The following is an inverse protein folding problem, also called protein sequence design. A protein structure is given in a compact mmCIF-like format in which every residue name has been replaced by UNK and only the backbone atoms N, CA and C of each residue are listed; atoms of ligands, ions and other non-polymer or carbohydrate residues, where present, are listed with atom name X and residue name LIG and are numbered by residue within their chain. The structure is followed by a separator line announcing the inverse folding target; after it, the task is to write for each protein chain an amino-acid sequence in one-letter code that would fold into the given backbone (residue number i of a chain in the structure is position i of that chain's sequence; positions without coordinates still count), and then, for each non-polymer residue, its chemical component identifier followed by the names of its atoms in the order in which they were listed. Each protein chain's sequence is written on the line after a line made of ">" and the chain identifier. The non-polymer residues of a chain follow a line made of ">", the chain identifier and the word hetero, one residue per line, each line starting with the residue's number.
data_IF_335838337349
#
_entry.id   IF_335838337349
#
_cell.length_a   1.000
_cell.length_b   1.000
_cell.length_c   1.000
_cell.angle_alpha   90.00
_cell.angle_beta   90.00
_cell.angle_gamma   90.00
#
_symmetry.space_group_name_H-M   'P 1'
#
loop_
_entity.id
_entity.type
_entity.pdbx_description
1 polymer ?
#
# COMPACT_ATOMS: atom_id res chain seq x y z
N UNK A 1 -25.92 -9.37 17.48
CA UNK A 1 -24.20 -9.16 17.51
C UNK A 1 -24.06 -8.37 18.95
N UNK A 2 -25.21 -7.47 19.58
CA UNK A 2 -24.78 -6.84 20.83
C UNK A 2 -24.63 -7.96 21.93
N UNK A 3 -25.53 -9.05 21.85
CA UNK A 3 -25.31 -9.96 22.95
C UNK A 3 -24.44 -10.98 23.11
N UNK A 4 -23.54 -11.21 21.68
CA UNK A 4 -22.71 -11.80 21.27
C UNK A 4 -20.88 -11.41 22.12
N UNK A 5 -21.51 -10.04 21.50
CA UNK A 5 -20.31 -9.46 21.89
C UNK A 5 -20.25 -9.16 23.51
N UNK A 6 -20.94 -8.69 23.86
CA UNK A 6 -21.27 -8.55 25.79
C UNK A 6 -20.70 -9.82 26.22
N UNK A 7 -21.02 -11.11 25.54
CA UNK A 7 -20.70 -12.63 25.75
C UNK A 7 -19.29 -13.23 25.88
N UNK A 8 -18.60 -12.36 25.16
CA UNK A 8 -17.37 -12.25 24.41
C UNK A 8 -16.23 -11.08 25.11
N UNK A 9 -16.79 -9.96 25.70
CA UNK A 9 -15.97 -8.96 25.81
C UNK A 9 -14.85 -9.37 27.03
N UNK A 10 -15.48 -10.14 28.16
CA UNK A 10 -14.37 -10.64 28.46
C UNK A 10 -13.18 -11.32 28.14
N UNK A 11 -13.23 -12.13 27.18
CA UNK A 11 -12.20 -12.76 26.19
C UNK A 11 -11.49 -12.28 25.50
N UNK A 12 -11.84 -10.89 25.18
CA UNK A 12 -11.42 -10.26 24.21
C UNK A 12 -9.97 -9.25 24.90
N UNK A 13 -8.79 -9.92 24.43
CA UNK A 13 -7.46 -8.95 24.93
C UNK A 13 -7.49 -7.65 24.22
N UNK A 14 -7.96 -6.58 24.94
CA UNK A 14 -7.93 -5.05 24.24
C UNK A 14 -7.02 -4.73 24.00
N UNK A 15 -5.66 -4.79 24.65
CA UNK A 15 -4.03 -4.66 24.41
C UNK A 15 -3.35 -4.79 22.98
N UNK A 16 -3.71 -6.33 23.00
CA UNK A 16 -3.94 -7.22 21.54
C UNK A 16 -4.17 -6.04 20.63
N UNK A 17 -6.03 -6.13 20.82
CA UNK A 17 -6.45 -5.46 19.67
C UNK A 17 -6.02 -4.31 19.36
N UNK A 18 -5.93 -3.08 20.43
CA UNK A 18 -5.23 -1.73 20.54
C UNK A 18 -4.41 -1.67 19.40
N UNK A 19 -3.28 -2.88 19.88
CA UNK A 19 -2.04 -2.49 19.20
C UNK A 19 -1.69 -3.46 17.71
N UNK A 20 -2.93 -3.97 17.26
CA UNK A 20 -3.16 -4.70 16.27
C UNK A 20 -3.64 -3.44 15.26
N UNK A 21 -4.96 -2.79 15.80
CA UNK A 21 -5.47 -1.76 15.23
C UNK A 21 -4.90 -0.61 15.01
N UNK A 22 -3.13 -0.59 15.68
CA UNK A 22 -2.39 1.02 15.45
C UNK A 22 -1.92 0.55 14.16
N UNK A 23 -0.86 -0.76 14.75
CA UNK A 23 -0.08 -0.87 13.47
C UNK A 23 -0.55 -1.43 11.94
N UNK A 24 -2.25 -1.53 11.81
CA UNK A 24 -2.61 -1.61 10.85
C UNK A 24 -3.18 -0.10 10.23
N UNK A 25 -3.36 0.94 11.20
CA UNK A 25 -3.87 2.23 10.86
C UNK A 25 -5.15 2.13 10.93
N UNK A 26 -5.78 1.09 11.76
CA UNK A 26 -7.62 1.62 11.76
C UNK A 26 -8.20 1.61 13.11
N UNK A 27 -7.50 2.20 13.53
CA UNK A 27 -7.74 2.59 15.19
C UNK A 27 -8.87 3.40 14.98
N UNK A 28 -9.18 4.47 14.39
CA UNK A 28 -10.10 5.50 14.47
C UNK A 28 -11.16 4.66 13.23
N UNK A 29 -11.26 3.66 12.22
CA UNK A 29 -11.94 3.29 11.78
C UNK A 29 -13.07 2.01 12.90
N UNK A 30 -12.18 1.75 13.91
CA UNK A 30 -12.61 0.37 15.04
C UNK A 30 -13.74 1.59 15.74
N UNK A 31 -13.04 2.35 16.19
CA UNK A 31 -13.84 3.22 17.06
C UNK A 31 -15.26 3.91 16.13
N UNK A 32 -14.95 4.10 14.96
CA UNK A 32 -16.20 4.72 14.27
C UNK A 32 -17.06 3.59 14.01
N UNK A 33 -16.98 2.27 14.14
CA UNK A 33 -17.69 1.39 14.14
C UNK A 33 -18.40 0.85 15.32
N UNK A 34 -17.23 0.90 16.06
CA UNK A 34 -17.93 0.51 18.09
C UNK A 34 -19.82 1.94 17.69
N UNK A 35 -19.23 2.93 17.67
CA UNK A 35 -20.68 3.62 17.61
C UNK A 35 -21.16 3.57 17.21
N UNK A 36 -21.21 3.15 15.85
CA UNK A 36 -22.36 3.15 14.83
C UNK A 36 -23.07 1.82 15.05
N UNK A 37 -22.30 0.52 15.77
CA UNK A 37 -23.21 -0.41 16.21
C UNK A 37 -23.49 -0.51 17.67
N UNK A 38 -23.34 0.54 18.03
CA UNK A 38 -23.81 1.19 19.50
C UNK A 38 -23.09 0.20 20.47
N UNK A 39 -21.88 -0.12 20.43
CA UNK A 39 -21.12 -0.79 21.42
C UNK A 39 -19.98 0.15 21.59
N UNK A 40 -19.84 1.85 22.07
CA UNK A 40 -19.50 2.57 22.13
C UNK A 40 -19.01 2.21 23.66
N UNK A 41 -19.45 1.31 24.66
CA UNK A 41 -18.82 1.90 26.20
C UNK A 41 -18.38 -0.08 26.42
N UNK A 42 -18.44 -0.64 24.88
CA UNK A 42 -17.83 -2.26 25.09
C UNK A 42 -16.67 -2.43 25.09
N UNK A 43 -15.52 -1.32 25.12
CA UNK A 43 -14.04 -1.70 25.09
C UNK A 43 -14.18 -0.87 26.96
N UNK A 44 -12.63 -1.48 27.71
CA UNK A 44 -12.52 -1.09 28.66
C UNK A 44 -12.61 0.67 28.66
N UNK A 45 -12.87 1.21 29.63
CA UNK A 45 -12.50 2.54 29.81
C UNK A 45 -11.05 3.24 29.25
N UNK A 46 -10.48 2.75 29.77
CA UNK A 46 -8.26 3.19 29.03
C UNK A 46 -8.34 2.69 27.99
N UNK A 47 -9.48 1.61 26.95
CA UNK A 47 -9.22 1.79 25.59
C UNK A 47 -10.11 2.73 24.66
N UNK A 48 -11.07 2.98 25.70
CA UNK A 48 -11.97 3.86 24.77
C UNK A 48 -11.31 4.88 25.00
N UNK A 49 -10.61 5.76 25.93
CA UNK A 49 -10.07 6.51 26.27
C UNK A 49 -8.54 6.59 24.86
N UNK A 50 -7.98 5.65 24.48
CA UNK A 50 -6.99 5.33 23.69
C UNK A 50 -7.50 5.38 22.04
N UNK A 51 -8.74 4.60 22.08
CA UNK A 51 -9.50 5.04 20.81
C UNK A 51 -9.41 6.41 20.59
N UNK A 52 -9.63 7.01 21.34
CA UNK A 52 -10.58 8.48 21.01
C UNK A 52 -9.65 9.13 20.77
N UNK A 53 -8.34 9.47 21.79
CA UNK A 53 -7.08 10.14 21.23
C UNK A 53 -6.27 9.65 19.92
N UNK A 54 -6.20 8.43 19.34
CA UNK A 54 -5.40 8.06 18.80
C UNK A 54 -6.50 8.55 17.46
N UNK A 55 -7.83 8.53 17.64
CA UNK A 55 -9.06 9.48 16.15
C UNK A 55 -9.10 10.63 16.42
N UNK A 56 -8.31 11.60 17.47
CA UNK A 56 -8.19 12.68 16.92
C UNK A 56 -6.88 13.25 16.76
N UNK A 57 -5.87 12.59 16.87
CA UNK A 57 -4.49 12.95 16.12
C UNK A 57 -4.75 12.39 14.82
N UNK A 58 -5.35 11.68 14.11
CA UNK A 58 -5.65 11.14 12.93
C UNK A 58 -6.52 12.06 12.27
N UNK A 59 -7.40 12.60 13.01
CA UNK A 59 -8.29 13.61 12.46
C UNK A 59 -7.78 14.96 11.93
N UNK A 60 -6.32 14.96 13.11
CA UNK A 60 -5.85 16.05 12.86
C UNK A 60 -4.67 16.35 11.94
N UNK A 61 -3.69 15.16 11.79
CA UNK A 61 -2.86 14.67 10.27
C UNK A 61 -3.64 14.45 9.19
N UNK A 62 -5.04 13.60 9.18
CA UNK A 62 -5.77 13.55 7.55
C UNK A 62 -6.30 15.53 7.40
N UNK A 63 -6.56 16.60 8.04
CA UNK A 63 -6.53 17.99 7.48
C UNK A 63 -5.10 18.38 7.06
N UNK A 64 -3.99 18.05 7.36
CA UNK A 64 -2.75 18.84 7.12
C UNK A 64 -2.58 17.89 5.87
N UNK A 65 -2.74 16.57 5.92
CA UNK A 65 -2.45 15.65 4.93
C UNK A 65 -3.74 16.13 3.42
N UNK A 66 -5.07 16.56 3.76
CA UNK A 66 -5.63 16.62 2.67
C UNK A 66 -5.13 18.21 2.23
N UNK A 67 -4.60 19.25 2.86
CA UNK A 67 -4.28 20.64 2.62
C UNK A 67 -2.95 20.48 1.98
N UNK A 68 -1.88 19.53 1.98
CA UNK A 68 -0.76 19.55 1.77
C UNK A 68 -0.54 19.15 0.35
N UNK A 69 -1.38 17.42 0.19
CA UNK A 69 -1.36 16.94 -1.13
C UNK A 69 -2.14 18.11 -2.22
N UNK A 70 -3.42 18.70 -1.71
CA UNK A 70 -3.57 19.73 -2.58
C UNK A 70 -3.24 20.64 -2.72
N UNK A 71 -2.06 21.25 -1.68
CA UNK A 71 -0.99 22.43 -2.25
C UNK A 71 0.01 22.13 -3.06
N UNK A 72 0.13 20.57 -2.94
CA UNK A 72 1.23 20.14 -4.20
C UNK A 72 0.58 19.70 -5.29
N UNK A 73 -0.71 19.45 -5.95
CA UNK A 73 -1.54 19.74 -7.16
C UNK A 73 -1.41 20.63 -7.76
N UNK A 74 -2.04 21.55 -6.92
CA UNK A 74 -2.21 23.16 -7.33
C UNK A 74 -0.67 23.65 -7.74
N UNK A 75 0.07 23.56 -7.16
CA UNK A 75 1.58 23.28 -7.57
C UNK A 75 2.08 23.13 -9.20
N UNK A 76 1.93 21.85 -9.39
CA UNK A 76 2.35 21.17 -10.29
C UNK A 76 1.42 21.48 -11.45
N UNK A 77 -0.17 21.66 -11.52
CA UNK A 77 -1.11 22.11 -12.21
C UNK A 77 -0.45 23.71 -12.29
N UNK A 78 -0.04 24.10 -11.86
CA UNK A 78 0.33 26.03 -12.02
C UNK A 78 0.92 25.99 -13.23
N UNK A 79 2.09 24.81 -13.46
CA UNK A 79 2.74 24.58 -14.52
C UNK A 79 2.71 23.72 -15.62
N UNK A 80 1.09 23.52 -15.78
CA UNK A 80 0.99 22.66 -16.93
C UNK A 80 0.61 21.49 -16.47
N UNK A 81 1.20 20.78 -15.46
CA UNK A 81 1.49 19.24 -15.39
C UNK A 81 -0.25 18.60 -14.16
N UNK A 82 -0.92 17.95 -14.58
CA UNK A 82 -1.82 17.49 -14.27
C UNK A 82 -1.34 16.13 -13.40
N UNK A 83 -1.72 15.64 -12.39
CA UNK A 83 -1.35 14.49 -11.65
C UNK A 83 -2.67 14.57 -10.88
N UNK A 84 -2.80 12.81 -10.74
CA UNK A 84 -3.64 12.12 -10.12
C UNK A 84 -3.36 11.51 -8.51
N UNK A 85 -4.25 11.70 -7.56
CA UNK A 85 -3.79 11.52 -6.79
C UNK A 85 -4.18 9.16 -6.13
N UNK A 86 -3.27 9.28 -5.58
CA UNK A 86 -3.68 7.40 -5.92
C UNK A 86 -3.76 6.82 -4.11
N UNK A 87 -4.58 5.69 -3.93
CA UNK A 87 -4.68 5.61 -2.37
C UNK A 87 -5.13 6.10 -1.48
N UNK A 88 -4.47 6.49 -0.63
CA UNK A 88 -5.16 7.03 0.43
C UNK A 88 -4.99 9.16 -0.09
N UNK A 89 -4.52 9.27 -0.62
CA UNK A 89 -4.53 10.77 -1.03
C UNK A 89 -5.87 10.98 -2.17
N UNK A 90 -6.28 10.14 -3.24
CA UNK A 90 -7.26 9.85 -3.64
C UNK A 90 -9.06 9.77 -2.49
N UNK A 91 -8.61 8.71 -1.94
CA UNK A 91 -9.93 8.53 -0.78
C UNK A 91 -9.90 9.59 -0.44
N UNK A 92 -9.21 10.33 0.32
CA UNK A 92 -9.25 11.50 1.48
C UNK A 92 -9.65 12.69 0.65
N UNK A 93 -9.30 13.12 0.05
CA UNK A 93 -9.69 13.98 -1.55
C UNK A 93 -11.11 13.74 -2.08
N UNK A 94 -11.22 12.48 -2.24
CA UNK A 94 -13.18 12.02 -2.94
C UNK A 94 -13.68 12.19 -1.85
N UNK A 95 -13.52 12.49 -0.32
CA UNK A 95 -14.28 12.10 0.91
C UNK A 95 -14.86 10.96 0.74
N UNK A 96 -14.56 9.71 0.67
CA UNK A 96 -15.00 8.50 0.61
C UNK A 96 -15.53 8.07 2.15
N UNK A 97 -14.81 8.83 3.03
CA UNK A 97 -15.13 8.23 4.50
C UNK A 97 -15.81 9.27 5.31
N UNK A 98 -16.89 8.89 5.93
CA UNK A 98 -17.37 9.97 6.40
C UNK A 98 -17.44 10.66 7.67
N UNK A 99 -16.13 10.76 8.26
CA UNK A 99 -15.00 11.29 9.04
C UNK A 99 -13.37 11.63 8.62
N UNK A 100 -13.10 12.64 9.24
CA UNK A 100 -12.11 13.02 9.12
C UNK A 100 -10.61 11.60 9.93
N UNK A 101 -9.59 11.26 9.62
CA UNK A 101 -8.95 10.34 10.50
C UNK A 101 -9.66 9.18 10.50
N UNK A 102 -10.75 8.59 9.45
CA UNK A 102 -11.07 6.83 9.36
C UNK A 102 -9.95 6.28 8.67
N UNK A 103 -9.38 7.11 7.54
CA UNK A 103 -8.54 6.64 6.43
C UNK A 103 -6.80 7.70 6.97
N UNK A 104 -6.07 6.41 7.67
CA UNK A 104 -4.86 7.05 7.70
C UNK A 104 -3.90 6.43 6.48
N UNK A 105 -2.92 7.75 6.33
CA UNK A 105 -2.09 7.76 5.07
C UNK A 105 -0.89 8.34 5.69
N UNK A 106 0.32 8.14 5.66
CA UNK A 106 1.66 8.45 5.82
C UNK A 106 2.31 9.06 4.49
N UNK A 107 2.06 8.62 3.28
CA UNK A 107 2.91 9.29 2.42
C UNK A 107 1.76 9.72 0.96
N UNK A 108 1.85 10.90 0.76
CA UNK A 108 1.00 11.30 -0.26
C UNK A 108 1.72 10.55 -1.98
N UNK A 109 0.74 9.79 -2.49
CA UNK A 109 1.00 9.42 -3.65
C UNK A 109 0.46 9.95 -4.74
N UNK A 110 1.32 10.72 -5.69
CA UNK A 110 1.05 10.96 -7.18
C UNK A 110 1.22 10.59 -8.15
N UNK A 111 0.42 10.31 -9.66
CA UNK A 111 0.98 9.78 -10.25
C UNK A 111 0.77 10.57 -11.51
N UNK A 112 1.60 11.16 -12.25
CA UNK A 112 2.19 11.91 -13.19
C UNK A 112 2.71 11.05 -14.49
N UNK A 113 2.44 12.31 -15.78
CA UNK A 113 2.59 11.84 -16.79
C UNK A 113 4.28 11.39 -16.72
N UNK A 114 4.64 10.23 -17.19
CA UNK A 114 6.10 10.05 -17.20
C UNK A 114 7.38 10.52 -18.09
N UNK A 115 6.90 11.96 -18.99
CA UNK A 115 7.29 12.72 -19.74
C UNK A 115 7.59 13.71 -18.93
N UNK A 116 6.97 14.13 -18.19
CA UNK A 116 6.86 15.16 -16.89
C UNK A 116 7.42 14.95 -15.68
N UNK A 117 7.67 13.67 -15.63
CA UNK A 117 7.84 13.65 -14.09
C UNK A 117 9.57 14.05 -13.62
N UNK A 118 10.02 14.61 -14.58
CA UNK A 118 11.64 15.39 -13.97
C UNK A 118 10.83 16.52 -13.60
N UNK A 119 10.46 17.52 -14.54
CA UNK A 119 9.76 18.44 -14.21
C UNK A 119 9.03 18.58 -12.82
N UNK A 120 7.78 17.48 -12.77
CA UNK A 120 6.97 17.46 -11.59
C UNK A 120 8.26 17.18 -10.05
N UNK A 121 9.10 16.63 -10.40
CA UNK A 121 10.19 16.64 -9.00
C UNK A 121 11.06 17.89 -8.57
N UNK A 122 11.52 18.71 -9.86
CA UNK A 122 11.39 20.63 -9.84
C UNK A 122 10.64 21.28 -8.69
N UNK A 123 9.41 20.84 -9.03
CA UNK A 123 8.07 21.20 -8.53
C UNK A 123 8.35 20.80 -6.91
N UNK A 124 8.12 20.09 -6.88
CA UNK A 124 8.56 19.19 -5.42
C UNK A 124 9.84 19.69 -4.49
N UNK A 125 10.83 19.89 -5.40
CA UNK A 125 11.82 20.60 -4.98
C UNK A 125 11.88 21.93 -4.48
N UNK A 126 11.20 22.95 -5.35
CA UNK A 126 11.33 24.40 -5.27
C UNK A 126 9.91 24.32 -4.14
N UNK A 127 8.75 23.75 -3.61
CA UNK A 127 8.08 23.55 -2.49
C UNK A 127 8.38 22.87 -1.43
N UNK A 128 9.81 22.64 -1.30
CA UNK A 128 10.53 22.39 -0.20
C UNK A 128 10.60 20.68 0.16
N UNK A 129 10.35 20.41 -0.67
CA UNK A 129 10.23 18.79 -0.57
C UNK A 129 11.57 18.35 -0.85
N UNK A 130 12.66 17.70 0.13
CA UNK A 130 13.76 17.56 0.22
C UNK A 130 14.10 15.69 0.44
N UNK A 131 15.34 15.27 -0.77
CA UNK A 131 15.50 14.10 -0.30
C UNK A 131 15.50 13.50 0.90
N UNK A 132 15.12 12.21 1.45
CA UNK A 132 15.12 11.67 2.40
C UNK A 132 17.23 11.02 2.69
N UNK A 133 17.95 11.80 3.72
CA UNK A 133 19.12 11.35 4.07
C UNK A 133 19.52 9.73 4.18
N UNK A 134 20.45 9.08 3.30
CA UNK A 134 21.10 7.98 3.64
C UNK A 134 20.18 7.14 1.67
N UNK A 135 19.52 7.62 1.34
CA UNK A 135 19.23 6.56 0.69
C UNK A 135 19.47 7.22 -1.16
N UNK A 136 20.79 7.86 -1.25
CA UNK A 136 21.76 8.07 -2.14
C UNK A 136 22.21 7.18 -2.47
N UNK A 137 22.39 5.65 -3.82
CA UNK A 137 23.12 5.37 -4.17
C UNK A 137 22.41 6.01 -6.23
N UNK A 138 23.21 6.75 -6.53
CA UNK A 138 22.56 7.35 -7.79
C UNK A 138 22.60 6.50 -9.02
N UNK A 139 23.97 5.11 -8.99
CA UNK A 139 24.00 3.98 -9.63
C UNK A 139 22.73 3.46 -9.97
N UNK A 140 22.03 2.25 -8.53
CA UNK A 140 21.09 2.07 -7.80
C UNK A 140 20.00 3.02 -8.18
N UNK A 141 20.07 4.05 -7.70
CA UNK A 141 18.81 4.95 -8.34
C UNK A 141 18.77 4.92 -9.79
N UNK A 142 19.44 5.05 -10.62
CA UNK A 142 18.47 4.82 -12.13
C UNK A 142 18.41 3.49 -13.04
N UNK A 143 18.81 2.80 -12.17
CA UNK A 143 18.11 0.87 -12.46
C UNK A 143 17.61 0.76 -11.73
N UNK A 144 17.01 1.24 -10.81
CA UNK A 144 15.66 1.00 -9.53
C UNK A 144 14.44 2.00 -9.81
N UNK A 145 14.85 3.03 -10.88
CA UNK A 145 13.96 4.16 -11.19
C UNK A 145 13.57 3.38 -12.17
N UNK A 146 14.03 2.75 -13.53
CA UNK A 146 13.12 2.16 -14.41
C UNK A 146 12.39 1.05 -13.80
N UNK A 147 12.85 0.46 -12.71
CA UNK A 147 12.37 -0.82 -12.37
C UNK A 147 10.95 -0.45 -11.59
N UNK A 148 10.88 0.19 -10.72
CA UNK A 148 9.66 1.04 -9.77
C UNK A 148 8.52 2.05 -10.51
N UNK A 149 7.57 1.93 -10.06
CA UNK A 149 6.68 2.39 -10.36
C UNK A 149 6.47 4.18 -9.81
N UNK A 150 7.34 4.67 -8.93
CA UNK A 150 8.00 6.03 -8.43
C UNK A 150 9.11 6.27 -8.33
N UNK A 151 9.41 7.50 -8.12
CA UNK A 151 10.63 8.24 -7.82
C UNK A 151 10.70 8.22 -6.38
N UNK A 152 11.97 8.40 -5.79
CA UNK A 152 12.42 8.34 -4.54
C UNK A 152 11.86 8.81 -3.50
N UNK A 153 10.98 8.42 -2.23
CA UNK A 153 10.42 9.59 -1.54
C UNK A 153 11.19 10.59 -1.10
N UNK A 154 10.65 11.66 -1.11
CA UNK A 154 10.91 13.20 -0.38
C UNK A 154 9.74 13.60 0.77
N UNK A 155 10.76 14.29 1.68
CA UNK A 155 10.18 14.51 2.78
C UNK A 155 9.73 16.07 2.53
N UNK A 156 8.60 16.51 2.61
CA UNK A 156 7.88 17.51 2.52
C UNK A 156 8.49 18.42 3.88
N UNK A 157 7.98 19.93 4.17
CA UNK A 157 7.74 20.88 4.91
C UNK A 157 7.35 20.07 5.98
N UNK A 158 6.19 19.82 6.39
CA UNK A 158 5.35 19.23 7.49
C UNK A 158 5.46 18.17 7.37
N UNK A 159 6.71 17.33 7.32
CA UNK A 159 7.46 16.14 7.73
C UNK A 159 6.63 14.78 6.52
N UNK A 160 5.51 15.43 6.05
CA UNK A 160 4.43 14.60 5.21
C UNK A 160 5.63 13.94 4.02
N UNK A 161 5.57 12.50 3.46
CA UNK A 161 6.57 11.43 2.97
C UNK A 161 5.79 11.75 1.37
N UNK A 162 6.46 12.61 0.28
CA UNK A 162 5.85 12.76 -1.18
C UNK A 162 6.31 11.26 -1.99
N UNK A 163 5.58 10.85 -2.53
CA UNK A 163 5.88 9.95 -3.81
C UNK A 163 5.54 9.85 -4.90
N UNK A 164 6.40 10.46 -5.91
CA UNK A 164 5.88 10.90 -7.38
C UNK A 164 6.40 9.59 -8.23
N UNK A 165 4.92 9.00 -8.79
CA UNK A 165 4.50 7.58 -10.10
C UNK A 165 4.54 7.83 -10.77
N UNK A 166 5.00 7.25 -11.88
CA UNK A 166 5.21 7.11 -12.85
C UNK A 166 4.01 6.13 -13.79
N UNK A 167 4.12 5.36 -12.89
CA UNK A 167 2.81 4.18 -13.25
C UNK A 167 2.14 3.97 -12.08
N UNK A 168 0.82 3.40 -12.22
CA UNK A 168 -0.19 3.18 -11.14
C UNK A 168 -0.10 1.31 -11.06
N UNK A 169 0.58 1.07 -11.75
CA UNK A 169 0.62 -1.01 -11.89
C UNK A 169 2.49 -1.49 -12.04
N UNK A 170 2.52 -2.55 -11.25
CA UNK A 170 3.62 -2.73 -11.12
C UNK A 170 4.15 -4.47 -11.64
N UNK A 171 4.69 -4.64 -12.96
CA UNK A 171 4.80 -5.75 -13.08
C UNK A 171 3.42 -6.70 -13.20
N UNK A 172 2.55 -5.75 -14.37
CA UNK A 172 1.57 -6.72 -15.39
C UNK A 172 2.49 -7.87 -16.24
N UNK A 173 2.86 -8.57 -15.81
CA UNK A 173 3.65 -9.90 -16.66
C UNK A 173 2.43 -10.12 -18.08
N UNK A 174 2.87 -9.75 -19.01
CA UNK A 174 2.78 -9.86 -20.21
C UNK A 174 1.13 -9.37 -20.58
N UNK A 175 1.07 -8.60 -19.57
CA UNK A 175 -0.87 -7.64 -19.97
C UNK A 175 -0.68 -6.28 -20.21
N UNK A 176 -1.45 -5.80 -20.54
CA UNK A 176 -1.72 -4.22 -21.00
C UNK A 176 -1.66 -3.30 -19.66
N UNK A 177 -0.33 -2.64 -19.48
CA UNK A 177 -0.22 -1.52 -18.46
C UNK A 177 -1.17 -0.32 -18.88
N UNK A 178 -2.22 0.18 -17.73
CA UNK A 178 -2.98 1.11 -18.08
C UNK A 178 -1.92 3.15 -17.92
N UNK A 179 -1.22 3.31 -18.93
CA UNK A 179 -0.64 4.47 -19.11
C UNK A 179 -1.24 5.61 -18.38
N UNK A 180 -0.87 6.69 -18.26
CA UNK A 180 -1.16 7.47 -17.63
C UNK A 180 -2.48 8.29 -17.85
N UNK A 181 -2.21 8.62 -19.41
CA UNK A 181 -3.14 9.10 -20.34
C UNK A 181 -4.59 8.18 -20.50
N UNK A 182 -4.38 6.67 -20.05
CA UNK A 182 -5.96 6.04 -20.07
C UNK A 182 -5.93 6.05 -18.38
N UNK A 183 -5.21 6.42 -17.37
CA UNK A 183 -6.25 6.52 -16.28
C UNK A 183 -7.21 8.38 -16.01
N UNK A 184 -5.87 9.12 -16.71
CA UNK A 184 -6.64 10.79 -16.69
C UNK A 184 -7.65 10.51 -17.62
N UNK A 185 -8.14 10.02 -18.65
CA UNK A 185 -9.32 9.90 -19.52
C UNK A 185 -10.61 9.32 -18.81
N UNK A 186 -10.53 8.34 -17.88
CA UNK A 186 -11.54 8.22 -16.94
C UNK A 186 -11.59 8.42 -15.69
N UNK A 187 -10.70 9.73 -15.59
CA UNK A 187 -10.70 10.24 -14.42
C UNK A 187 -11.66 11.43 -13.91
N UNK A 188 -12.05 11.30 -12.76
CA UNK A 188 -13.17 12.13 -12.53
C UNK A 188 -12.98 13.31 -11.54
N UNK A 189 -14.22 14.45 -11.77
CA UNK A 189 -13.48 15.76 -10.59
C UNK A 189 -14.13 15.24 -9.25
N UNK A 190 -12.96 15.44 -7.97
CA UNK A 190 -13.38 15.65 -6.99
C UNK A 190 -14.53 16.32 -6.42
N UNK A 191 -14.91 17.31 -6.62
CA UNK A 191 -16.72 17.76 -6.71
C UNK A 191 -16.54 18.16 -8.10
N UNK A 192 -17.96 17.52 -8.58
CA UNK A 192 -18.31 17.66 -9.90
C UNK A 192 -18.10 18.81 -10.74
N UNK A 193 -18.71 20.35 -10.19
CA UNK A 193 -19.42 21.65 -10.36
C UNK A 193 -18.09 22.68 -10.39
N UNK A 194 -16.91 22.07 -9.70
CA UNK A 194 -15.92 22.89 -9.31
C UNK A 194 -14.53 22.53 -10.04
N UNK A 195 -14.56 23.09 -10.79
CA UNK A 195 -13.19 23.26 -12.13
C UNK A 195 -11.88 22.97 -11.87
N UNK A 196 -11.61 23.45 -10.46
CA UNK A 196 -10.45 23.66 -10.01
C UNK A 196 -10.04 22.45 -8.95
N UNK A 197 -11.20 22.11 -8.63
CA UNK A 197 -11.04 20.78 -7.81
C UNK A 197 -10.44 19.51 -8.43
N UNK A 198 -9.46 19.11 -7.66
CA UNK A 198 -8.33 17.67 -8.23
C UNK A 198 -9.23 16.73 -8.85
N UNK A 199 -8.36 16.29 -10.07
CA UNK A 199 -8.78 14.90 -10.34
C UNK A 199 -8.68 13.66 -9.84
N UNK A 200 -9.32 12.43 -9.94
CA UNK A 200 -9.69 11.19 -9.17
C UNK A 200 -9.40 10.60 -10.09
N UNK A 201 -8.99 9.18 -9.75
CA UNK A 201 -8.82 7.96 -10.57
C UNK A 201 -10.66 8.07 -10.36
N UNK A 202 -11.08 7.26 -11.75
CA UNK A 202 -12.31 6.70 -11.82
C UNK A 202 -12.36 5.49 -10.08
N UNK A 203 -13.64 5.49 -9.25
CA UNK A 203 -13.70 4.33 -8.94
C UNK A 203 -13.22 3.18 -9.24
N UNK A 204 -13.09 2.57 -9.46
CA UNK A 204 -13.01 1.14 -10.68
C UNK A 204 -11.18 1.03 -10.73
N UNK A 205 -10.57 2.14 -11.06
CA UNK A 205 -9.13 2.56 -10.83
C UNK A 205 -8.79 2.62 -9.49
N UNK A 206 -9.28 3.52 -8.94
CA UNK A 206 -8.84 3.12 -7.54
C UNK A 206 -8.63 1.62 -6.62
N UNK A 207 -10.26 1.49 -7.31
CA UNK A 207 -9.92 -0.36 -7.01
C UNK A 207 -9.49 -1.05 -7.03
N UNK A 208 -9.01 -1.05 -8.64
CA UNK A 208 -7.84 -1.75 -9.29
C UNK A 208 -6.73 -1.43 -8.37
N UNK A 209 -6.44 -0.46 -8.53
CA UNK A 209 -4.92 -0.04 -7.85
C UNK A 209 -4.73 -0.36 -6.42
N UNK A 210 -5.54 -0.21 -5.58
CA UNK A 210 -5.57 -0.71 -3.91
C UNK A 210 -5.59 -2.11 -4.21
N UNK A 211 -6.09 -3.33 -4.88
CA UNK A 211 -5.75 -4.77 -5.29
C UNK A 211 -4.83 -5.00 -5.17
N UNK A 212 -4.09 -4.43 -6.41
CA UNK A 212 -2.77 -4.31 -7.10
C UNK A 212 -1.72 -4.26 -6.22
N UNK A 213 -1.66 -3.05 -5.40
CA UNK A 213 -0.86 -2.75 -4.70
C UNK A 213 -0.36 -3.75 -2.98
N UNK A 214 -1.69 -4.31 -2.71
CA UNK A 214 -2.03 -4.83 -1.56
C UNK A 214 -1.70 -6.04 -1.72
N UNK A 215 -2.52 -6.14 -2.65
CA UNK A 215 -2.57 -8.24 -2.69
C UNK A 215 -1.94 -8.89 -3.55
N UNK A 216 -1.48 -8.03 -4.61
CA UNK A 216 -0.50 -8.79 -5.88
C UNK A 216 0.74 -8.53 -5.20
N UNK A 217 1.16 -6.84 -4.99
CA UNK A 217 2.61 -6.71 -4.69
C UNK A 217 3.23 -7.65 -3.82
N UNK A 218 1.93 -7.38 -2.49
CA UNK A 218 2.42 -8.17 -1.15
C UNK A 218 2.93 -7.34 -0.02
N UNK A 219 3.64 -6.23 -0.86
CA UNK A 219 4.48 -4.85 0.00
C UNK A 219 4.03 -4.71 1.23
N UNK A 220 2.68 -4.67 1.19
CA UNK A 220 1.88 -3.93 1.99
C UNK A 220 1.20 -4.77 2.70
N UNK A 221 1.06 -5.71 2.81
CA UNK A 221 0.62 -7.16 3.54
C UNK A 221 -0.20 -6.79 4.47
N UNK A 222 0.41 -5.68 5.31
CA UNK A 222 -0.06 -4.92 6.95
C UNK A 222 -1.44 -4.20 6.81
N UNK A 223 -1.67 -3.94 5.14
CA UNK A 223 -2.71 -2.98 4.78
C UNK A 223 -4.39 -3.65 4.53
N UNK A 224 -3.63 -5.16 4.23
CA UNK A 224 -5.17 -5.44 3.71
C UNK A 224 -6.17 -5.38 4.06
N UNK A 225 -6.58 -5.51 5.13
CA UNK A 225 -7.45 -4.63 6.14
C UNK A 225 -8.08 -3.37 5.93
N UNK A 226 -6.90 -2.70 6.02
CA UNK A 226 -7.57 -1.31 5.25
C UNK A 226 -7.74 -1.10 4.20
N UNK A 227 -7.16 -2.02 2.61
CA UNK A 227 -7.65 -1.94 1.84
C UNK A 227 -8.92 -2.71 1.44
N UNK A 228 -9.33 -3.64 2.31
CA UNK A 228 -10.69 -4.23 2.08
C UNK A 228 -11.98 -2.96 2.57
N UNK A 229 -11.50 -2.38 3.71
CA UNK A 229 -12.46 -0.95 4.20
C UNK A 229 -12.38 -0.03 2.98
N UNK A 230 -11.30 -0.08 2.26
CA UNK A 230 -10.98 1.32 1.01
C UNK A 230 -12.00 0.77 0.23
N UNK A 231 -12.22 -1.05 -0.20
CA UNK A 231 -12.90 -1.29 -1.09
C UNK A 231 -14.30 -1.25 -0.80
N UNK A 232 -15.07 -1.57 0.32
CA UNK A 232 -16.06 -1.41 1.07
C UNK A 232 -16.66 0.04 0.76
N UNK A 233 -16.04 1.13 1.23
CA UNK A 233 -16.58 2.60 0.99
C UNK A 233 -16.24 2.88 -0.60
N UNK A 234 -15.66 2.68 -1.37
CA UNK A 234 -15.88 2.72 -3.02
C UNK A 234 -17.09 1.93 -3.43
N UNK A 235 -17.31 0.85 -3.28
CA UNK A 235 -18.46 -0.16 -3.60
C UNK A 235 -19.75 0.36 -3.59
N UNK A 236 -20.00 1.14 -2.08
CA UNK A 236 -21.01 1.49 -1.36
C UNK A 236 -21.13 2.46 -1.77
N UNK A 237 -20.64 3.33 -2.89
CA UNK A 237 -20.39 4.78 -3.36
C UNK A 237 -20.83 4.66 -4.33
N UNK A 238 -20.25 3.71 -5.29
CA UNK A 238 -20.69 3.45 -6.64
C UNK A 238 -20.20 1.55 -7.30
N UNK A 239 -21.24 1.24 -6.49
CA UNK A 239 -21.86 -0.07 -7.02
C UNK A 239 -21.29 -0.64 -7.89
N UNK A 240 -21.14 -0.35 -9.65
CA UNK A 240 -20.44 -0.45 -10.31
C UNK A 240 -19.14 -0.87 -10.36
N UNK A 241 -18.62 0.04 -9.68
CA UNK A 241 -16.93 -0.35 -9.97
C UNK A 241 -16.75 -1.59 -9.50
N UNK A 242 -17.08 -2.60 -8.78
CA UNK A 242 -17.12 -3.93 -8.29
C UNK A 242 -16.63 -4.45 -9.38
N UNK A 243 -17.89 -4.37 -10.55
CA UNK A 243 -17.36 -5.33 -11.77
C UNK A 243 -16.23 -4.90 -12.26
N UNK A 244 -16.57 -3.44 -12.72
CA UNK A 244 -15.22 -3.17 -13.75
C UNK A 244 -14.27 -2.97 -12.98
N UNK A 245 -13.61 -3.23 -11.70
CA UNK A 245 -12.53 -3.35 -11.28
C UNK A 245 -12.28 -4.94 -11.33
N UNK A 246 -13.13 -5.92 -11.92
CA UNK A 246 -12.49 -7.20 -11.80
C UNK A 246 -12.39 -7.08 -13.29
N UNK A 247 -13.29 -6.66 -14.33
CA UNK A 247 -12.90 -6.40 -15.80
C UNK A 247 -11.23 -6.23 -15.80
N UNK A 248 -10.68 -4.92 -15.29
CA UNK A 248 -9.54 -4.44 -15.04
C UNK A 248 -8.40 -5.34 -14.30
N UNK A 249 -8.91 -5.97 -14.00
CA UNK A 249 -8.03 -6.85 -13.04
C UNK A 249 -7.58 -8.00 -13.96
N UNK A 250 -8.88 -8.34 -14.79
CA UNK A 250 -8.16 -9.40 -15.52
C UNK A 250 -7.53 -8.85 -16.80
N UNK A 251 -7.74 -7.65 -17.61
CA UNK A 251 -7.16 -7.09 -18.47
C UNK A 251 -5.30 -7.08 -18.00
N UNK A 252 -5.58 -6.94 -17.07
CA UNK A 252 -4.00 -6.34 -15.84
C UNK A 252 -3.21 -7.93 -15.56
N UNK A 253 -4.14 -8.96 -15.74
CA UNK A 253 -3.86 -10.62 -15.62
C UNK A 253 -3.92 -10.61 -13.76
N UNK A 254 -4.55 -10.05 -12.78
CA UNK A 254 -4.70 -10.34 -11.66
C UNK A 254 -5.88 -10.28 -10.77
N UNK A 255 -6.88 -10.98 -12.23
CA UNK A 255 -8.33 -11.40 -11.94
C UNK A 255 -8.61 -12.05 -10.29
N UNK A 256 -7.84 -13.30 -10.40
CA UNK A 256 -7.66 -14.02 -9.06
C UNK A 256 -7.69 -13.23 -7.80
N UNK A 257 -6.65 -12.44 -8.00
CA UNK A 257 -6.56 -11.14 -6.42
C UNK A 257 -7.66 -10.53 -6.29
N UNK A 258 -8.72 -9.86 -7.32
CA UNK A 258 -9.61 -9.23 -7.31
C UNK A 258 -10.76 -9.77 -6.57
N UNK A 259 -11.17 -11.29 -7.65
CA UNK A 259 -12.30 -11.98 -6.96
C UNK A 259 -12.16 -12.09 -5.49
N UNK A 260 -10.57 -12.76 -5.23
CA UNK A 260 -10.62 -12.94 -3.17
C UNK A 260 -11.09 -11.93 -2.71
N UNK A 261 -10.29 -10.69 -3.15
CA UNK A 261 -10.93 -9.51 -2.27
C UNK A 261 -12.38 -9.20 -2.19
N UNK A 262 -12.83 -9.28 -3.20
CA UNK A 262 -14.31 -9.57 -3.16
C UNK A 262 -15.11 -10.34 -2.52
N UNK A 263 -14.68 -11.33 -2.45
CA UNK A 263 -15.04 -12.40 -1.56
C UNK A 263 -14.61 -12.19 -0.05
N UNK A 264 -14.28 -12.17 0.33
CA UNK A 264 -13.38 -11.77 1.54
C UNK A 264 -14.29 -10.63 2.02
N UNK A 265 -14.08 -9.54 1.07
CA UNK A 265 -15.39 -8.63 1.76
C UNK A 265 -16.92 -9.18 1.90
N UNK A 266 -17.16 -9.45 1.21
CA UNK A 266 -18.76 -9.84 1.25
C UNK A 266 -19.04 -10.69 2.46
N UNK A 267 -18.09 -11.56 3.04
CA UNK A 267 -17.73 -12.51 4.34
C UNK A 267 -17.70 -11.45 5.33
N UNK A 268 -16.75 -10.46 5.49
CA UNK A 268 -16.86 -9.56 6.32
C UNK A 268 -18.22 -8.51 6.51
N UNK A 269 -18.72 -8.38 5.23
CA UNK A 269 -19.48 -7.28 5.21
C UNK A 269 -21.07 -8.29 5.84
N UNK A 270 -21.91 -9.22 5.30
CA UNK A 270 -22.57 -9.60 5.49
C UNK A 270 -22.42 -11.36 6.15
N UNK A 271 -21.22 -12.35 5.96
CA UNK A 271 -21.28 -13.00 6.67
C UNK A 271 -21.65 -13.58 7.95
N UNK A 272 -21.88 -14.45 8.69
CA UNK A 272 -22.19 -15.13 9.57
C UNK A 272 -20.64 -15.59 10.68
N UNK A 273 -20.89 -15.77 11.64
CA UNK A 273 -19.39 -16.98 11.60
C UNK A 273 -19.57 -17.71 11.09
N UNK A 274 -20.17 -18.62 10.98
CA UNK A 274 -20.40 -20.43 10.75
C UNK A 274 -20.02 -20.14 9.21
N UNK A 275 -20.64 -19.01 8.49
CA UNK A 275 -19.97 -18.92 7.33
C UNK A 275 -18.55 -18.42 6.90
N UNK A 276 -18.03 -17.76 7.81
CA UNK A 276 -16.71 -17.32 8.00
C UNK A 276 -15.75 -18.65 8.81
N UNK A 277 -16.25 -19.29 9.25
CA UNK A 277 -15.76 -21.14 10.03
C UNK A 277 -15.46 -21.70 8.18
N UNK A 278 -16.31 -21.84 7.59
CA UNK A 278 -17.02 -22.67 6.26
C UNK A 278 -15.73 -22.21 5.39
N UNK A 279 -15.88 -20.35 5.45
CA UNK A 279 -15.06 -20.13 4.83
C UNK A 279 -13.75 -20.41 4.83
N UNK A 280 -13.07 -20.55 5.79
CA UNK A 280 -11.51 -20.76 6.35
C UNK A 280 -11.45 -22.01 5.69
N UNK A 281 -12.08 -22.95 5.71
CA UNK A 281 -12.00 -24.06 4.51
C UNK A 281 -11.03 -24.07 3.25
N UNK A 282 -11.71 -22.86 2.76
CA UNK A 282 -11.00 -22.27 1.06
C UNK A 282 -10.05 -22.11 1.58
N UNK A 283 -8.60 -22.40 0.89
CA UNK A 283 -7.70 -22.22 1.34
C UNK A 283 -6.87 -20.35 0.92
N UNK A 284 -7.49 -20.09 0.20
CA UNK A 284 -7.34 -18.71 -0.71
C UNK A 284 -7.71 -17.72 0.76
N UNK A 285 -9.10 -18.43 0.66
CA UNK A 285 -9.69 -17.36 1.81
C UNK A 285 -8.80 -16.68 3.23
N UNK A 286 -8.89 -18.32 3.44
CA UNK A 286 -8.01 -18.55 4.72
C UNK A 286 -5.91 -17.99 4.42
N UNK A 287 -6.09 -18.20 3.62
CA UNK A 287 -4.38 -17.16 3.51
C UNK A 287 -4.69 -15.59 3.37
N UNK A 288 -5.80 -14.97 2.58
CA UNK A 288 -5.90 -13.60 2.96
C UNK A 288 -6.00 -13.09 4.13
N UNK A 289 -7.55 -13.90 4.95
CA UNK A 289 -7.64 -13.48 6.51
C UNK A 289 -6.08 -13.94 7.45
N UNK A 290 -5.34 -14.74 7.05
CA UNK A 290 -4.64 -14.77 7.95
C UNK A 290 -3.74 -13.63 8.22
N UNK A 291 -3.17 -13.53 6.35
CA UNK A 291 -2.63 -12.37 6.13
C UNK A 291 -2.97 -11.06 6.56
N UNK A 292 -4.16 -10.67 6.85
CA UNK A 292 -4.98 -9.43 7.19
C UNK A 292 -4.97 -9.36 9.09
N UNK A 293 -4.82 -10.39 9.66
CA UNK A 293 -4.51 -10.68 10.82
C UNK A 293 -3.29 -10.82 11.72
N UNK A 294 -2.53 -11.52 10.87
CA UNK A 294 -0.86 -11.76 11.60
C UNK A 294 -0.29 -10.96 11.84
N UNK A 295 0.46 -11.12 12.88
CA UNK A 295 1.18 -10.20 13.74
C UNK A 295 2.70 -10.13 12.62
N UNK A 296 3.37 -11.38 11.74
CA UNK A 296 3.93 -11.50 11.30
C UNK A 296 4.19 -11.12 9.69
N UNK A 297 3.29 -10.46 9.28
CA UNK A 297 3.12 -9.35 7.98
C UNK A 297 4.13 -8.39 7.40
N UNK A 298 5.35 -8.64 8.13
CA UNK A 298 6.46 -7.80 7.86
C UNK A 298 7.69 -8.65 7.21
N UNK A 299 7.29 -10.00 7.61
CA UNK A 299 8.43 -11.30 7.27
C UNK A 299 7.68 -11.68 5.63
N UNK A 300 6.27 -11.35 5.77
CA UNK A 300 5.77 -12.17 4.69
C UNK A 300 5.42 -10.85 3.25
N UNK A 301 5.63 -9.74 3.88
CA UNK A 301 6.67 -8.26 3.24
C UNK A 301 7.27 -8.43 2.80
N UNK A 302 8.61 -8.84 3.50
CA UNK A 302 10.19 -9.18 3.03
C UNK A 302 10.12 -10.21 2.31
N UNK A 303 9.84 -11.25 2.43
CA UNK A 303 9.43 -13.14 1.54
C UNK A 303 8.66 -12.33 0.47
N UNK A 304 7.92 -11.26 0.03
CA UNK A 304 7.48 -11.09 -1.02
C UNK A 304 8.18 -10.05 -1.89
N UNK A 305 9.05 -9.35 -1.31
CA UNK A 305 10.33 -8.56 -1.65
C UNK A 305 11.19 -10.08 -2.45
N UNK A 306 11.98 -10.60 -1.40
CA UNK A 306 12.86 -11.46 -2.23
C UNK A 306 11.93 -12.06 -3.61
N UNK A 307 10.75 -12.55 -3.22
CA UNK A 307 10.52 -13.11 -4.54
C UNK A 307 10.07 -12.17 -5.52
N UNK A 308 10.47 -10.99 -5.22
CA UNK A 308 10.04 -10.19 -6.63
C UNK A 308 11.57 -10.07 -7.72
N UNK A 309 12.87 -10.39 -6.56
CA UNK A 309 14.32 -10.35 -7.13
C UNK A 309 14.13 -11.92 -7.26
N UNK A 310 13.84 -12.78 -6.99
CA UNK A 310 14.20 -14.24 -7.52
C UNK A 310 12.76 -14.73 -8.67
N UNK A 311 12.08 -13.57 -9.09
CA UNK A 311 11.11 -13.89 -10.17
C UNK A 311 11.94 -14.45 -11.65
N UNK A 312 12.10 -15.63 -12.01
CA UNK A 312 12.88 -15.87 -12.85
C UNK A 312 12.04 -15.68 -14.15
N UNK A 313 11.17 -14.97 -14.46
CA UNK A 313 10.80 -14.44 -15.68
C UNK A 313 11.15 -13.09 -16.62
N UNK A 314 11.96 -12.67 -15.19
CA UNK A 314 12.87 -11.49 -15.91
C UNK A 314 14.22 -11.50 -16.46
N UNK A 315 14.78 -11.40 -17.47
CA UNK A 315 15.97 -12.14 -17.51
C UNK A 315 17.29 -11.99 -17.22
N UNK A 316 17.71 -13.54 -16.50
CA UNK A 316 18.62 -13.55 -15.22
C UNK A 316 19.78 -12.43 -15.07
N UNK A 317 20.40 -11.62 -16.05
CA UNK A 317 21.78 -11.02 -16.15
C UNK A 317 20.58 -9.52 -15.28
N UNK A 318 19.86 -9.22 -15.39
CA UNK A 318 19.61 -8.16 -15.04
C UNK A 318 19.42 -8.30 -13.65
N UNK A 319 18.95 -9.69 -12.85
CA UNK A 319 19.00 -9.60 -11.33
C UNK A 319 19.98 -9.70 -10.95
N UNK A 320 21.05 -10.60 -11.61
CA UNK A 320 22.46 -10.68 -11.12
C UNK A 320 23.23 -9.59 -11.03
N UNK A 321 22.76 -8.37 -11.29
CA UNK A 321 23.28 -7.09 -11.78
C UNK A 321 22.53 -6.02 -10.57
N UNK A 322 21.03 -6.63 -10.42
CA UNK A 322 20.15 -5.89 -9.36
C UNK A 322 20.96 -6.72 -7.88
N UNK A 323 21.37 -7.71 -7.60
CA UNK A 323 21.76 -8.39 -6.70
C UNK A 323 23.35 -7.83 -6.15
N UNK A 324 23.88 -8.17 -7.51
CA UNK A 324 25.15 -7.41 -6.94
C UNK A 324 25.28 -5.85 -7.15
N UNK A 325 24.32 -4.86 -7.58
CA UNK A 325 24.36 -4.00 -6.92
C UNK A 325 23.93 -3.77 -5.50
N UNK A 326 23.32 -4.38 -5.18
CA UNK A 326 22.97 -4.22 -3.64
C UNK A 326 24.00 -4.97 -2.36
N UNK A 327 24.32 -5.93 -2.77
CA UNK A 327 25.89 -6.22 -2.37
C UNK A 327 26.89 -5.75 -2.23
N UNK A 328 27.06 -4.64 -3.75
CA UNK A 328 28.45 -4.29 -4.29
C UNK A 328 27.80 -2.18 -4.83
N UNK A 329 27.27 -2.03 -3.08
CA UNK A 329 26.67 -0.42 -4.11
C UNK A 329 28.01 0.78 -3.78
N UNK A 330 27.54 1.82 -4.26
CA UNK A 330 28.80 2.74 -4.64
C UNK A 330 29.18 2.94 -3.46
N UNK A 331 30.65 3.52 -3.25
CA UNK A 331 31.41 4.11 -2.50
C UNK A 331 30.91 4.59 -1.42
N UNK A 332 30.34 5.88 -2.18
CA UNK A 332 29.27 7.13 -1.66
C UNK A 332 27.92 6.78 -0.54
N UNK A 333 27.66 5.15 -1.22
CA UNK A 333 26.85 4.64 0.03
C UNK A 333 26.94 4.28 0.90
N UNK A 334 28.41 3.35 1.05
CA UNK A 334 28.80 3.04 2.14
C UNK A 334 29.69 4.10 3.10
N UNK A 335 30.36 5.05 2.39
CA UNK A 335 30.99 6.24 3.24
C UNK A 335 29.67 6.56 4.10
N UNK A 336 28.46 6.96 3.53
CA UNK A 336 27.26 6.95 4.93
C UNK A 336 26.73 6.08 5.37
N UNK A 337 26.62 4.45 5.23
CA UNK A 337 26.35 3.66 6.22
C UNK A 337 27.22 3.52 6.73
N UNK A 338 28.51 3.71 6.94
CA UNK A 338 29.62 3.51 7.94
C UNK A 338 30.42 4.54 8.07
N UNK A 339 30.60 5.74 8.10
CA UNK A 339 31.28 7.18 7.93
C UNK A 339 32.00 7.47 6.92
N UNK A 340 32.96 8.68 6.53
CA UNK A 340 33.69 8.65 6.30
C UNK A 340 35.42 7.68 6.73
N UNK A 341 35.61 6.93 6.22
CA UNK A 341 36.93 6.10 6.61
C UNK A 341 37.83 6.23 5.75
N UNK A 342 39.42 6.43 6.23
CA UNK A 342 40.74 6.25 5.32
C UNK A 342 40.28 5.53 4.34
N UNK A 343 41.02 5.57 3.09
CA UNK A 343 41.39 4.92 2.16
C UNK A 343 41.79 3.38 2.51
N UNK A 344 42.14 2.67 3.01
CA UNK A 344 41.75 1.38 3.70
C UNK A 344 40.77 0.61 3.97
N UNK A 345 39.93 1.32 4.68
CA UNK A 345 38.75 1.19 5.64
C UNK A 345 37.64 0.73 4.94
N UNK A 346 37.47 1.55 3.74
CA UNK A 346 36.17 0.87 2.81
C UNK A 346 36.56 -0.05 1.99
N UNK A 347 37.27 -0.69 1.44
CA UNK A 347 37.32 -2.23 1.49
C UNK A 347 37.29 -2.78 2.60
N UNK A 348 37.09 -2.93 3.53
CA UNK A 348 37.01 -3.52 4.25
C UNK A 348 35.01 -3.15 4.93
N UNK A 349 34.57 -2.50 4.40
CA UNK A 349 33.06 -1.56 4.50
C UNK A 349 32.26 -2.76 2.66
N UNK A 350 32.85 -2.84 2.15
CA UNK A 350 32.73 -4.13 1.11
C UNK A 350 32.48 -5.23 1.59
N UNK A 351 33.36 -5.76 2.32
CA UNK A 351 33.30 -7.39 2.84
C UNK A 351 32.39 -7.27 4.01
N UNK A 352 32.11 -6.12 4.88
CA UNK A 352 30.64 -5.76 5.68
C UNK A 352 29.57 -5.96 5.25
N UNK A 353 29.45 -5.27 4.37
CA UNK A 353 28.39 -4.83 4.05
C UNK A 353 27.56 -6.57 3.24
N UNK A 354 27.61 -7.33 2.96
CA UNK A 354 26.87 -8.68 2.93
C UNK A 354 26.23 -9.38 4.32
N UNK A 355 27.25 -9.35 5.34
CA UNK A 355 27.17 -9.36 6.57
C UNK A 355 26.21 -8.98 7.14
N UNK A 356 25.98 -7.26 7.43
CA UNK A 356 25.02 -6.41 7.63
C UNK A 356 23.53 -6.51 6.98
N UNK A 357 23.80 -6.98 6.12
CA UNK A 357 22.64 -7.09 5.26
C UNK A 357 21.81 -8.41 5.79
N UNK A 358 23.28 -9.27 5.68
CA UNK A 358 22.13 -11.17 6.51
C UNK A 358 22.01 -10.77 7.77
N UNK A 359 22.19 -9.91 8.51
CA UNK A 359 22.32 -9.90 9.46
C UNK A 359 20.90 -8.86 10.44
N UNK A 360 20.80 -8.24 9.42
CA UNK A 360 19.35 -7.35 8.73
C UNK A 360 18.05 -7.87 8.29
N UNK A 361 18.25 -9.30 7.35
CA UNK A 361 17.52 -9.95 7.25
C UNK A 361 16.88 -10.38 8.33
N UNK A 362 15.31 -10.25 7.82
CA UNK A 362 14.86 -11.13 8.55
C UNK A 362 13.99 -12.07 8.06
N UNK A 363 15.20 -13.17 9.54
CA UNK A 363 14.66 -14.52 8.74
C UNK A 363 13.96 -15.55 8.89
N UNK A 364 12.97 -14.42 9.49
CA UNK A 364 11.38 -15.49 9.23
C UNK A 364 10.59 -15.56 7.82
N UNK A 365 11.15 -14.23 7.16
CA UNK A 365 10.85 -14.54 5.36
C UNK A 365 11.46 -15.59 4.93
N UNK A 366 12.80 -16.04 5.40
CA UNK A 366 13.31 -17.37 4.44
C UNK A 366 12.41 -19.13 5.19
N UNK A 367 11.31 -18.41 6.03
CA UNK A 367 10.67 -20.06 6.71
C UNK A 367 9.76 -20.45 5.11
N UNK A 368 10.65 -22.12 5.28
CA UNK A 368 9.49 -22.46 4.06
C UNK A 368 8.22 -22.45 4.26
N UNK A 369 7.36 -21.99 5.35
CA UNK A 369 5.68 -22.07 4.79
C UNK A 369 5.69 -20.55 5.13
N UNK A 370 6.20 -19.82 5.23
CA UNK A 370 6.19 -18.35 4.92
C UNK A 370 6.72 -17.82 3.42
N UNK A 371 7.66 -19.16 2.79
CA UNK A 371 8.02 -18.23 1.38
C UNK A 371 6.68 -19.85 0.38
N UNK A 372 6.52 -20.46 1.07
CA UNK A 372 5.19 -21.28 0.29
C UNK A 372 4.24 -20.57 0.25
N UNK A 373 3.40 -19.94 1.74
CA UNK A 373 2.62 -18.69 1.56
C UNK A 373 2.35 -18.00 0.82
N UNK A 374 3.78 -16.80 0.19
CA UNK A 374 3.88 -15.81 -0.49
C UNK A 374 3.67 -16.63 -2.11
N UNK A 375 4.30 -17.69 -2.44
CA UNK A 375 4.26 -18.28 -3.98
C UNK A 375 3.12 -18.49 -4.15
N UNK A 376 2.14 -19.48 -3.25
CA UNK A 376 0.82 -19.43 -3.53
C UNK A 376 0.13 -18.88 -3.82
N UNK A 377 0.73 -17.11 -3.19
CA UNK A 377 -1.02 -16.12 -3.18
C UNK A 377 -0.62 -15.56 -4.47
N UNK A 378 0.76 -15.70 -4.19
CA UNK A 378 1.19 -15.10 -5.78
C UNK A 378 0.57 -15.46 -7.29
N UNK A 379 0.52 -17.43 -7.26
CA UNK A 379 0.02 -17.87 -8.17
C UNK A 379 -1.12 -17.71 -8.02
N UNK A 380 -2.39 -17.86 -7.16
CA UNK A 380 -3.66 -17.92 -7.12
C UNK A 380 -4.02 -16.50 -7.41
N UNK A 381 -3.16 -15.16 -7.00
CA UNK A 381 -3.18 -13.89 -7.97
C UNK A 381 -3.41 -13.94 -9.53
N UNK A 382 -2.40 -14.72 -9.78
CA UNK A 382 -2.40 -14.44 -11.09
C UNK A 382 -3.33 -15.62 -12.16
N UNK A 383 -4.21 -16.79 -11.52
CA UNK A 383 -4.86 -17.53 -12.06
C UNK A 383 -5.78 -16.51 -12.79
N UNK A 384 -6.34 -17.05 -14.23
CA UNK A 384 -7.67 -16.77 -13.88
C UNK A 384 -8.72 -17.86 -14.20
N UNK A 385 -9.78 -17.38 -13.44
CA UNK A 385 -11.07 -18.31 -12.76
C UNK A 385 -11.57 -19.05 -14.12
N UNK A 386 -11.64 -18.77 -15.18
CA UNK A 386 -11.99 -19.27 -16.38
C UNK A 386 -11.17 -21.05 -16.62
N UNK A 387 -9.79 -20.95 -16.18
CA UNK A 387 -8.95 -21.89 -16.98
C UNK A 387 -9.61 -23.20 -16.17
N UNK A 388 -10.16 -23.20 -14.86
CA UNK A 388 -10.92 -24.64 -13.95
C UNK A 388 -11.96 -24.52 -14.55
N UNK A 389 -12.44 -24.62 -15.60
CA UNK A 389 -13.61 -25.07 -16.36
C UNK A 389 -12.94 -26.06 -17.24
N UNK A 390 -12.30 -26.89 -17.12
CA UNK A 390 -11.95 -28.01 -18.16
C UNK A 390 -11.87 -29.10 -17.50
#
# INVERSE_FOLDING_TARGET
>A
MRRLAAEKAADIDWTAFLRRADRRHIVSLARFNFARIGLSDFPPAQIQFELDENSRLWAARHLAYVSETTRMITALRSVGIEALPLKGAALMLGGYYPQAGMRAALDIDLLVDPEQLTRAEQVAQEHGYVEIPGRRDLRARQRLENERNHLWPRRGPGGLILELHHRAFHFAKGSRDFGFAELIARACRARSEDSSSPLLPSPADLATHLVHHTIVDLQSAHAILRTLSDLSVIFARAPQSCEEMGLRARELGFAGAAQSAVRVLRLLESGTLAQLEEAMGDEEIRLLLELALSESSDALADAARLFEYFDFSVRPAKKLGALLSLLFTSRAHLERLYGSPSHGTIYFNYLRRPFDLIRKLNWRCLDPATLWRVWKLRRMSFQDPSDDRG
#
